data_IF_356467304275
#
_entry.id   IF_356467304275
#
_cell.length_a   1.000
_cell.length_b   1.000
_cell.length_c   1.000
_cell.angle_alpha   90.00
_cell.angle_beta   90.00
_cell.angle_gamma   90.00
#
_symmetry.space_group_name_H-M   'P 1'
#
loop_
_entity.id
_entity.type
_entity.pdbx_description
1 polymer ?
#
# COMPACT_ATOMS: atom_id res chain seq x y z
N UNK A 1 6.67 16.39 12.91
CA UNK A 1 5.39 17.04 13.14
C UNK A 1 4.94 15.33 12.84
N UNK A 2 3.52 14.92 14.29
CA UNK A 2 3.91 13.55 14.22
C UNK A 2 2.20 13.62 13.45
N UNK A 3 1.88 12.58 12.52
CA UNK A 3 1.33 12.54 11.81
C UNK A 3 -0.20 11.47 13.06
N UNK A 4 -0.92 12.30 12.82
CA UNK A 4 -1.63 11.14 13.79
C UNK A 4 -2.76 10.47 12.97
N UNK A 5 -2.48 9.23 13.13
CA UNK A 5 -2.68 7.88 12.27
C UNK A 5 -4.53 7.94 11.89
N UNK A 6 -4.43 7.99 10.66
CA UNK A 6 -5.51 8.34 10.08
C UNK A 6 -6.27 6.67 10.32
N UNK A 7 -7.40 6.69 10.79
CA UNK A 7 -8.70 5.11 10.12
C UNK A 7 -9.16 5.29 9.00
N UNK A 8 -8.71 3.96 8.43
CA UNK A 8 -9.43 4.39 6.97
C UNK A 8 -10.29 3.22 7.05
N UNK A 9 -11.81 3.19 6.46
CA UNK A 9 -12.23 1.73 6.53
C UNK A 9 -12.08 1.39 5.34
N UNK A 10 -11.41 -0.44 5.43
CA UNK A 10 -11.42 -1.16 4.54
C UNK A 10 -12.83 -1.24 3.55
N UNK A 11 -12.29 -1.77 2.19
CA UNK A 11 -13.81 -2.70 1.92
C UNK A 11 -14.59 -3.80 2.10
N UNK A 12 -13.50 -4.47 2.44
CA UNK A 12 -13.94 -5.46 4.04
C UNK A 12 -14.64 -4.94 5.30
N UNK A 13 -14.72 -3.99 5.60
CA UNK A 13 -15.22 -3.14 6.81
C UNK A 13 -14.39 -2.96 8.01
N UNK A 14 -12.64 -4.05 7.39
CA UNK A 14 -11.62 -3.98 8.58
C UNK A 14 -11.28 -2.12 8.62
N UNK A 15 -11.14 -1.33 10.06
CA UNK A 15 -10.30 -0.27 10.54
C UNK A 15 -9.22 -0.18 9.87
N UNK A 16 -8.36 0.43 9.13
CA UNK A 16 -6.95 0.59 8.69
C UNK A 16 -5.99 1.71 9.59
N UNK A 17 -5.72 1.84 10.45
CA UNK A 17 -5.25 2.90 10.94
C UNK A 17 -3.69 3.11 10.19
N UNK A 18 -3.57 4.69 9.98
CA UNK A 18 -1.99 4.74 9.04
C UNK A 18 -0.90 5.18 10.19
N UNK A 19 -1.19 4.73 11.36
CA UNK A 19 0.01 5.27 12.29
C UNK A 19 1.50 4.52 11.71
N UNK A 20 2.16 5.13 12.27
CA UNK A 20 4.13 4.48 12.32
C UNK A 20 3.72 3.20 13.07
N UNK A 21 4.63 1.89 12.52
CA UNK A 21 4.48 0.65 12.66
C UNK A 21 6.26 0.02 12.90
N UNK A 22 6.27 -0.38 13.95
CA UNK A 22 7.83 -1.04 14.66
C UNK A 22 8.63 -1.73 13.17
N UNK A 23 7.97 -2.00 12.43
CA UNK A 23 8.40 -3.00 11.28
C UNK A 23 8.53 -2.25 10.30
N UNK A 24 7.92 -0.92 9.70
CA UNK A 24 7.51 -0.12 8.88
C UNK A 24 6.29 -1.06 8.11
N UNK A 25 6.26 -0.11 7.07
CA UNK A 25 4.82 -0.17 6.10
C UNK A 25 4.80 -0.27 4.75
N UNK A 26 3.82 -0.79 4.06
CA UNK A 26 4.51 -0.79 2.27
C UNK A 26 2.84 -0.32 1.89
N UNK A 27 2.59 0.61 1.16
CA UNK A 27 1.60 1.65 1.13
C UNK A 27 1.53 1.65 -0.71
N UNK A 28 0.59 0.58 -0.91
CA UNK A 28 0.56 0.13 -2.55
C UNK A 28 -0.48 1.20 -2.87
N UNK A 29 -0.67 1.83 -4.23
CA UNK A 29 -1.64 2.46 -4.67
C UNK A 29 -1.37 1.77 -6.02
N UNK A 30 -2.82 1.98 -6.52
CA UNK A 30 -3.77 1.28 -7.54
C UNK A 30 -4.80 1.29 -8.14
N UNK A 31 -5.03 1.78 -9.43
CA UNK A 31 -6.17 1.73 -9.97
C UNK A 31 -6.88 0.66 -9.72
N UNK A 32 -8.34 0.65 -9.98
CA UNK A 32 -9.24 -0.64 -10.35
C UNK A 32 -9.13 -1.34 -11.31
N UNK A 33 -9.39 -2.35 -11.72
CA UNK A 33 -8.93 -3.20 -13.12
C UNK A 33 -7.47 -3.46 -13.37
N UNK A 34 -6.85 -3.06 -12.41
CA UNK A 34 -5.31 -3.39 -13.04
C UNK A 34 -4.53 -4.87 -12.97
N UNK A 35 -4.37 -5.72 -13.96
CA UNK A 35 -4.53 -6.93 -14.79
C UNK A 35 -2.98 -6.98 -13.89
N UNK A 36 -1.68 -5.58 -14.17
CA UNK A 36 -0.40 -6.39 -13.42
C UNK A 36 -0.26 -6.36 -12.83
N UNK A 37 -1.11 -5.29 -11.34
CA UNK A 37 -1.10 -5.45 -9.73
C UNK A 37 -1.30 -6.83 -9.18
N UNK A 38 -1.86 -8.23 -9.97
CA UNK A 38 -1.96 -9.38 -9.45
C UNK A 38 -0.85 -10.04 -8.79
N UNK A 39 0.45 -9.53 -9.62
CA UNK A 39 2.15 -10.14 -9.42
C UNK A 39 2.28 -9.62 -8.44
N UNK A 40 2.04 -8.27 -8.01
CA UNK A 40 2.90 -6.99 -7.19
C UNK A 40 1.98 -7.65 -5.98
N UNK A 41 0.26 -8.19 -6.13
CA UNK A 41 -0.15 -8.73 -5.08
C UNK A 41 0.31 -9.46 -3.92
N UNK A 42 0.32 -10.39 -4.88
CA UNK A 42 1.29 -12.03 -4.71
C UNK A 42 2.47 -11.55 -4.11
N UNK A 43 3.44 -10.80 -4.57
CA UNK A 43 4.87 -10.50 -4.10
C UNK A 43 4.90 -9.31 -2.65
N UNK A 44 3.70 -8.78 -2.53
CA UNK A 44 3.36 -8.33 -1.34
C UNK A 44 2.59 -9.44 -0.18
N UNK A 45 1.96 -10.23 -0.26
CA UNK A 45 1.35 -10.95 0.55
C UNK A 45 2.79 -11.61 1.27
N UNK A 46 3.74 -11.99 -0.12
CA UNK A 46 4.82 -12.59 0.56
C UNK A 46 5.61 -11.49 1.46
N UNK A 47 5.96 -10.46 0.83
CA UNK A 47 6.54 -9.74 1.90
C UNK A 47 5.90 -9.51 3.56
N UNK A 48 4.89 -9.24 3.66
CA UNK A 48 3.93 -9.17 4.65
C UNK A 48 4.09 -10.01 5.76
N UNK A 49 4.24 -11.68 5.23
CA UNK A 49 4.08 -12.78 5.96
C UNK A 49 5.74 -13.51 6.15
N UNK A 50 6.70 -13.13 5.47
CA UNK A 50 7.91 -13.59 5.86
C UNK A 50 8.83 -12.00 6.73
N UNK A 51 8.33 -10.79 6.27
CA UNK A 51 8.75 -9.89 6.97
C UNK A 51 8.41 -9.26 8.30
N UNK A 52 7.02 -9.08 8.13
CA UNK A 52 6.38 -8.73 9.55
C UNK A 52 5.70 -6.60 9.11
N UNK A 53 6.36 -7.00 7.61
CA UNK A 53 6.29 -5.34 7.59
C UNK A 53 4.63 -5.04 7.44
N UNK A 54 3.61 -4.68 7.80
CA UNK A 54 2.38 -4.23 7.13
C UNK A 54 2.21 -3.53 5.87
N UNK A 55 1.06 -4.54 5.20
CA UNK A 55 1.07 -3.64 3.10
C UNK A 55 -0.05 -3.50 3.44
N UNK A 56 -0.33 -2.30 3.09
CA UNK A 56 -1.93 -1.90 2.81
C UNK A 56 -2.02 -1.34 1.57
N UNK A 57 -3.14 -1.88 0.93
CA UNK A 57 -3.77 -1.19 -0.50
C UNK A 57 -5.08 -0.27 -0.79
N UNK A 58 -4.03 0.69 -1.78
CA UNK A 58 -4.93 1.84 -1.67
C UNK A 58 -5.24 2.07 -3.39
N UNK A 59 -6.99 1.54 -2.93
CA UNK A 59 -7.51 2.35 -4.52
C UNK A 59 -8.19 3.67 -4.78
N UNK A 60 -7.54 3.85 -6.50
CA UNK A 60 -8.19 4.77 -6.39
C UNK A 60 -9.61 4.93 -6.47
N UNK A 61 -10.35 5.88 -6.16
CA UNK A 61 -11.81 6.27 -6.03
C UNK A 61 -11.82 6.77 -7.76
N UNK A 62 -12.14 5.44 -8.71
CA UNK A 62 -12.83 6.03 -9.98
C UNK A 62 -13.17 5.08 -10.54
N UNK A 63 -14.56 5.40 -11.08
CA UNK A 63 -16.64 5.27 -10.64
C UNK A 63 -16.76 4.01 -11.64
N UNK A 64 -15.37 2.62 -10.97
CA UNK A 64 -15.48 1.48 -11.34
C UNK A 64 -16.03 1.01 -10.08
N UNK A 65 -16.78 -0.42 -10.41
CA UNK A 65 -16.59 -1.50 -8.95
C UNK A 65 -14.92 -1.60 -8.84
N UNK A 66 -14.10 -1.51 -7.73
CA UNK A 66 -12.89 -2.23 -7.30
C UNK A 66 -13.55 -3.94 -8.04
N UNK A 67 -12.72 -4.41 -8.86
CA UNK A 67 -12.50 -5.68 -8.87
C UNK A 67 -12.37 -6.71 -7.38
N UNK A 68 -13.03 -7.87 -7.02
CA UNK A 68 -12.54 -8.24 -5.76
C UNK A 68 -11.48 -8.07 -5.66
N UNK A 69 -10.93 -7.88 -4.30
CA UNK A 69 -8.91 -8.19 -4.16
C UNK A 69 -9.05 -9.40 -3.96
N UNK A 70 -8.48 -10.53 -3.97
CA UNK A 70 -8.14 -11.55 -3.28
C UNK A 70 -7.19 -11.91 -2.39
N UNK A 71 -6.10 -10.96 -2.54
CA UNK A 71 -5.17 -10.98 -1.14
C UNK A 71 -5.26 -10.73 0.41
N UNK A 72 -4.47 -10.78 0.97
CA UNK A 72 -4.85 -10.85 2.55
C UNK A 72 -4.28 -9.34 2.88
N UNK A 73 -4.17 -8.56 2.43
CA UNK A 73 -3.43 -7.06 2.81
C UNK A 73 -5.02 -6.58 2.79
N UNK A 74 -5.58 -5.40 3.52
CA UNK A 74 -6.26 -4.63 3.81
C UNK A 74 -6.51 -3.77 2.19
N UNK A 75 -7.61 -3.60 1.63
CA UNK A 75 -7.77 -2.33 0.61
C UNK A 75 -8.92 -1.29 1.00
N UNK A 76 -8.41 -0.21 1.03
CA UNK A 76 -8.76 1.13 1.21
C UNK A 76 -9.06 1.54 -0.07
N UNK A 77 -10.31 2.19 -0.17
CA UNK A 77 -10.69 3.14 -1.54
C UNK A 77 -10.63 4.38 -0.90
N UNK A 78 -9.89 5.40 -1.18
CA UNK A 78 -9.92 6.74 -1.26
C UNK A 78 -8.86 7.53 -1.62
N UNK A 79 -9.56 8.15 -2.39
CA UNK A 79 -8.85 9.32 -3.36
C UNK A 79 -7.86 10.61 -2.30
N UNK A 80 -8.21 10.67 -1.33
CA UNK A 80 -7.72 11.79 -0.54
C UNK A 80 -6.16 10.87 0.25
N UNK A 81 -5.79 9.37 0.10
CA UNK A 81 -4.75 9.12 0.57
C UNK A 81 -4.01 9.59 -0.38
N UNK A 82 -3.89 9.00 -1.81
CA UNK A 82 -3.68 9.82 -3.16
C UNK A 82 -2.87 10.85 -3.19
N UNK A 83 -3.51 11.70 -2.71
CA UNK A 83 -3.34 13.13 -2.65
C UNK A 83 -2.68 13.50 -1.43
N UNK A 84 -2.38 12.68 -0.44
CA UNK A 84 -2.08 13.16 1.00
C UNK A 84 -0.44 12.69 0.30
N UNK A 85 -0.41 11.66 -0.04
CA UNK A 85 1.30 10.80 -0.37
C UNK A 85 1.64 11.48 -1.83
N UNK A 86 1.06 12.21 -2.58
CA UNK A 86 1.68 13.37 -3.63
C UNK A 86 1.39 11.94 -4.98
N UNK A 87 0.91 10.83 -5.04
CA UNK A 87 0.77 9.84 -5.83
C UNK A 87 -0.32 10.30 -6.96
N UNK A 88 0.65 10.29 -7.74
CA UNK A 88 -0.32 10.86 -9.56
C UNK A 88 0.22 9.40 -10.57
N UNK A 89 0.88 8.62 -10.04
CA UNK A 89 1.03 7.62 -11.07
C UNK A 89 0.15 6.19 -10.19
N UNK A 90 -0.07 5.14 -11.28
CA UNK A 90 -0.28 4.02 -10.55
C UNK A 90 0.24 3.30 -11.56
N UNK A 91 0.77 1.82 -11.20
CA UNK A 91 1.08 1.41 -10.21
C UNK A 91 2.00 1.73 -9.40
N UNK A 92 1.81 2.30 -8.17
CA UNK A 92 3.15 2.78 -7.05
C UNK A 92 3.10 2.08 -6.14
N UNK A 93 3.99 2.24 -5.16
CA UNK A 93 4.76 1.63 -3.53
C UNK A 93 5.65 3.03 -3.18
N UNK A 94 4.96 3.08 -1.63
CA UNK A 94 5.83 4.12 -0.82
C UNK A 94 5.91 3.21 -0.04
N UNK A 95 7.33 2.90 0.76
CA UNK A 95 7.51 2.77 1.83
C UNK A 95 7.60 3.81 2.99
N UNK A 96 7.22 3.47 4.30
CA UNK A 96 7.10 3.95 5.29
C UNK A 96 7.51 3.39 6.46
N UNK A 97 8.89 4.37 7.21
CA UNK A 97 9.68 3.52 8.19
C UNK A 97 8.87 3.18 9.87
N UNK A 98 9.50 3.34 10.46
CA UNK A 98 8.79 2.61 11.67
C UNK A 98 8.63 4.18 12.51
N UNK A 99 8.75 5.18 12.22
CA UNK A 99 8.45 6.76 12.82
C UNK A 99 7.57 7.52 12.03
N UNK A 100 7.02 6.80 10.89
CA UNK A 100 6.20 7.05 10.09
C UNK A 100 7.51 8.50 8.88
N UNK A 101 8.30 8.17 8.87
CA UNK A 101 8.51 8.61 7.90
C UNK A 101 8.66 7.76 6.67
N UNK A 102 9.02 8.51 5.48
CA UNK A 102 9.19 7.84 4.17
C UNK A 102 10.35 7.27 3.41
N UNK A 103 10.85 5.92 3.73
CA UNK A 103 11.72 5.48 3.22
C UNK A 103 12.27 5.40 1.79
N UNK A 104 10.95 5.87 1.25
CA UNK A 104 11.04 5.37 -0.08
C UNK A 104 10.17 5.29 -1.41
N UNK A 105 9.80 5.38 -2.52
CA UNK A 105 8.97 5.49 -3.12
C UNK A 105 9.09 4.69 -4.50
N UNK A 106 8.27 4.11 -5.05
CA UNK A 106 8.90 3.38 -6.75
C UNK A 106 7.56 3.62 -7.61
N UNK A 107 7.73 3.81 -8.80
CA UNK A 107 6.69 3.10 -9.77
C UNK A 107 6.91 2.55 -10.06
N UNK A 108 6.01 1.17 -10.02
CA UNK A 108 5.66 0.10 -10.37
C UNK A 108 5.90 -0.21 -11.36
N UNK A 109 6.65 -0.78 -12.63
CA UNK A 109 6.34 -1.59 -13.64
C UNK A 109 7.17 -2.68 -14.08
N UNK A 110 7.50 -3.53 -13.08
CA UNK A 110 8.44 -4.73 -12.85
C UNK A 110 8.11 -5.54 -11.31
N UNK A 111 8.08 -6.90 -11.96
CA UNK A 111 7.79 -7.53 -10.27
C UNK A 111 9.35 -7.61 -9.59
N UNK A 112 9.64 -7.77 -8.25
CA UNK A 112 11.02 -7.90 -7.70
C UNK A 112 11.00 -5.71 -7.20
N UNK A 113 10.46 -5.27 -7.70
CA UNK A 113 10.97 -4.00 -7.38
C UNK A 113 10.04 -3.75 -5.95
N UNK A 114 8.71 -4.46 -5.25
CA UNK A 114 8.46 -4.32 -4.23
C UNK A 114 9.47 -4.69 -3.17
N UNK A 115 9.88 -5.59 -3.03
CA UNK A 115 10.70 -6.53 -2.69
C UNK A 115 12.14 -5.84 -2.12
N UNK A 116 12.68 -5.02 -3.45
CA UNK A 116 13.69 -3.82 -2.94
C UNK A 116 13.42 -2.94 -2.27
N UNK A 117 12.05 -2.61 -2.55
CA UNK A 117 11.83 -1.20 -1.78
C UNK A 117 11.35 -1.85 0.02
N UNK A 118 10.64 -2.72 0.19
CA UNK A 118 10.67 -3.58 1.33
C UNK A 118 12.26 -3.84 2.10
N UNK A 119 13.20 -4.26 1.68
CA UNK A 119 14.65 -4.43 2.23
C UNK A 119 15.13 -2.97 2.28
N UNK A 120 14.58 -1.80 1.95
CA UNK A 120 15.19 -0.40 2.67
C UNK A 120 14.35 -0.19 3.79
N UNK A 121 13.64 -1.02 4.01
CA UNK A 121 12.81 -0.58 5.61
C UNK A 121 13.92 -1.80 6.70
N UNK A 122 13.46 -0.84 8.21
CA UNK A 122 14.83 -1.35 9.17
C UNK A 122 14.54 -2.54 9.60
#
# INVERSE_FOLDING_TARGET
>A
MEEPGIDLKSTTGRIVTLAPRAGGRLFLFFTPNCTFCKGILEEAAVISSSTGIDVVVFLEDTHGTPDPYPGPAPVVVSRDVFVRYAVDETPHAIAIGPTGEIAGRVTLSANGQLGALAASLP
#
